data_IF_481251998976
#
_entry.id   IF_481251998976
#
_cell.length_a   1.000
_cell.length_b   1.000
_cell.length_c   1.000
_cell.angle_alpha   90.00
_cell.angle_beta   90.00
_cell.angle_gamma   90.00
#
_symmetry.space_group_name_H-M   'P 1'
#
loop_
_entity.id
_entity.type
_entity.pdbx_description
1 polymer ?
#
# COMPACT_ATOMS: atom_id res chain seq x y z
N UNK A 1 -8.77 2.89 23.30
CA UNK A 1 -9.01 2.44 22.53
C UNK A 1 -7.81 2.37 21.08
N UNK A 2 -7.17 1.17 21.40
CA UNK A 2 -5.50 1.29 20.67
C UNK A 2 -6.32 1.62 19.14
N UNK A 3 -5.44 2.52 18.37
CA UNK A 3 -5.58 2.61 16.60
C UNK A 3 -4.59 1.83 16.41
N UNK A 4 -5.03 0.87 16.15
CA UNK A 4 -4.32 -0.93 15.14
C UNK A 4 -3.29 -0.10 13.41
N UNK A 5 -2.65 0.60 14.16
CA UNK A 5 -1.98 1.01 12.77
C UNK A 5 -0.56 0.49 12.48
N UNK A 6 -0.83 0.11 11.18
CA UNK A 6 0.63 -1.18 11.19
C UNK A 6 0.97 0.03 9.85
N UNK A 7 2.33 -0.62 9.36
CA UNK A 7 2.86 0.54 8.54
C UNK A 7 3.40 -0.93 7.05
N UNK A 8 3.06 -0.99 5.72
CA UNK A 8 3.72 -1.36 4.98
C UNK A 8 5.08 -0.72 4.15
N UNK A 9 5.75 -1.53 4.17
CA UNK A 9 7.11 -0.71 3.18
C UNK A 9 7.13 -1.30 1.83
N UNK A 10 7.02 -0.57 0.79
CA UNK A 10 7.34 -0.90 0.00
C UNK A 10 8.57 -0.16 -1.13
N UNK A 11 9.68 -1.12 -1.40
CA UNK A 11 10.81 -0.41 -1.95
C UNK A 11 10.29 0.04 -3.66
N UNK A 12 11.31 1.28 -3.86
CA UNK A 12 10.74 2.04 -5.41
C UNK A 12 10.52 1.22 -6.70
N UNK A 13 11.13 -0.34 -6.30
CA UNK A 13 10.83 -0.95 -7.87
C UNK A 13 9.33 -2.28 -7.50
N UNK A 14 9.11 -1.76 -6.46
CA UNK A 14 7.52 -2.58 -5.87
C UNK A 14 6.58 -1.80 -6.19
N UNK A 15 6.45 -0.84 -5.76
CA UNK A 15 5.34 0.35 -6.23
C UNK A 15 5.41 0.70 -7.32
N UNK A 16 7.09 1.17 -8.00
CA UNK A 16 6.87 1.12 -9.41
C UNK A 16 5.75 0.23 -10.26
N UNK A 17 6.24 -1.18 -9.92
CA UNK A 17 5.44 -2.61 -10.47
C UNK A 17 4.19 -2.34 -10.28
N UNK A 18 3.73 -1.86 -8.85
CA UNK A 18 2.21 -2.07 -8.73
C UNK A 18 1.82 -1.12 -9.76
N UNK A 19 2.17 -0.25 -9.67
CA UNK A 19 1.68 1.07 -10.77
C UNK A 19 1.80 0.63 -12.55
N UNK A 20 2.88 -0.02 -13.20
CA UNK A 20 2.76 0.15 -14.08
C UNK A 20 1.92 -2.01 -14.52
N UNK A 21 2.56 -2.73 -13.84
CA UNK A 21 1.74 -4.09 -13.79
C UNK A 21 0.35 -4.72 -12.88
N UNK A 22 0.15 -3.48 -12.28
CA UNK A 22 -1.72 -3.37 -11.83
C UNK A 22 -1.21 -4.23 -10.41
N UNK A 23 -1.60 -3.72 -9.37
CA UNK A 23 -2.24 -4.69 -8.19
C UNK A 23 -1.94 -6.03 -7.90
N UNK A 24 -2.46 -6.61 -8.72
CA UNK A 24 -2.38 -8.52 -9.24
C UNK A 24 -0.72 -8.86 -9.68
N UNK A 25 0.34 -8.15 -10.26
CA UNK A 25 1.74 -8.06 -10.24
C UNK A 25 2.49 -8.52 -9.29
N UNK A 26 2.37 -7.20 -8.49
CA UNK A 26 2.66 -7.13 -7.00
C UNK A 26 1.98 -8.17 -5.80
N UNK A 27 1.00 -8.44 -6.09
CA UNK A 27 -0.03 -9.38 -4.99
C UNK A 27 0.79 -11.09 -5.23
N UNK A 28 1.88 -11.31 -6.24
CA UNK A 28 1.98 -12.71 -6.26
C UNK A 28 3.95 -12.76 -5.69
N UNK A 29 4.00 -11.63 -5.97
CA UNK A 29 5.54 -11.25 -4.68
C UNK A 29 5.46 -11.44 -3.80
N UNK A 30 4.02 -10.97 -3.26
CA UNK A 30 3.49 -10.86 -1.55
C UNK A 30 2.61 -11.99 -0.96
N UNK A 31 2.47 -13.25 -0.85
CA UNK A 31 1.78 -14.06 -0.65
C UNK A 31 1.69 -13.96 0.88
N UNK A 32 0.16 -12.96 0.85
CA UNK A 32 0.14 -12.97 2.62
C UNK A 32 -0.27 -11.27 2.53
N UNK A 33 0.13 -10.35 1.56
CA UNK A 33 -0.50 -9.19 1.22
C UNK A 33 -1.82 -9.08 0.49
N UNK A 34 -3.01 -9.14 0.81
CA UNK A 34 -4.19 -8.92 0.37
C UNK A 34 -4.06 -8.05 -1.04
N UNK A 35 -4.64 -8.55 -1.96
CA UNK A 35 -4.36 -8.01 -3.17
C UNK A 35 -5.45 -6.74 -3.22
N UNK A 36 -6.48 -6.45 -2.42
CA UNK A 36 -7.27 -5.53 -1.67
C UNK A 36 -5.81 -4.18 -1.31
N UNK A 37 -5.36 -4.61 -0.15
CA UNK A 37 -4.15 -3.52 -0.13
C UNK A 37 -3.77 -3.01 -0.87
N UNK A 38 -3.34 -3.59 -2.03
CA UNK A 38 -2.20 -3.23 -3.05
C UNK A 38 -2.89 -2.08 -3.86
N UNK A 39 -4.06 -2.52 -4.27
CA UNK A 39 -5.08 -1.86 -4.74
C UNK A 39 -5.45 -0.63 -4.67
N UNK A 40 -5.66 -0.70 -3.34
CA UNK A 40 -6.28 0.61 -3.00
C UNK A 40 -4.95 1.44 -2.10
N UNK A 41 -3.97 1.25 -1.90
CA UNK A 41 -2.46 1.52 -1.78
C UNK A 41 -2.00 1.84 -3.39
N UNK A 42 -2.35 1.92 -4.44
CA UNK A 42 -1.92 2.27 -6.21
C UNK A 42 -3.01 3.77 -6.51
N UNK A 43 -4.31 3.32 -5.94
CA UNK A 43 -5.35 4.35 -5.95
C UNK A 43 -4.40 5.42 -5.05
N UNK A 44 -4.39 5.43 -3.78
CA UNK A 44 -3.45 6.83 -3.10
C UNK A 44 -2.44 7.59 -3.87
N UNK A 45 -1.59 6.29 -3.88
CA UNK A 45 -0.39 7.00 -5.09
C UNK A 45 -0.47 7.83 -6.28
N UNK A 46 -1.83 7.13 -7.03
CA UNK A 46 -2.33 8.37 -8.21
C UNK A 46 -2.75 9.39 -8.14
N UNK A 47 -3.49 9.30 -6.48
CA UNK A 47 -4.66 10.40 -6.48
C UNK A 47 -3.61 11.83 -5.85
N UNK A 48 -2.72 11.07 -4.70
CA UNK A 48 -1.80 12.06 -4.62
C UNK A 48 -0.47 12.40 -5.21
N UNK A 49 -0.37 11.69 -6.17
CA UNK A 49 0.96 11.86 -7.16
C UNK A 49 2.53 11.77 -6.45
N UNK A 50 2.24 10.25 -5.23
CA UNK A 50 3.46 10.38 -4.52
C UNK A 50 4.75 9.92 -5.41
N UNK A 51 5.78 10.67 -5.10
CA UNK A 51 7.23 9.79 -6.11
C UNK A 51 7.23 8.85 -5.44
N UNK A 52 7.75 7.97 -6.07
CA UNK A 52 8.38 6.50 -6.03
C UNK A 52 9.84 6.29 -5.63
N UNK A 53 10.52 7.28 -6.10
CA UNK A 53 11.86 6.80 -6.32
C UNK A 53 12.63 6.61 -5.16
N UNK A 54 12.42 6.87 -4.12
CA UNK A 54 13.13 6.13 -2.61
C UNK A 54 12.21 5.20 -2.17
N UNK A 55 11.28 4.68 -2.46
CA UNK A 55 10.54 3.32 -2.19
C UNK A 55 8.85 4.55 -1.10
N UNK A 56 8.28 3.71 -1.11
CA UNK A 56 6.89 4.64 -0.18
C UNK A 56 6.64 3.46 1.42
N UNK A 57 5.79 4.43 1.81
CA UNK A 57 5.60 3.62 2.98
C UNK A 57 3.53 3.72 2.93
N UNK A 58 3.14 2.58 3.30
CA UNK A 58 1.75 2.90 3.29
C UNK A 58 1.19 2.12 4.94
N UNK A 59 0.14 3.35 4.89
CA UNK A 59 -0.03 3.41 6.23
C UNK A 59 -1.58 2.32 6.56
N UNK A 60 -1.56 1.71 7.04
CA UNK A 60 -2.85 0.71 7.67
C UNK A 60 -3.31 0.54 8.59
N UNK A 61 -5.04 0.76 8.33
CA UNK A 61 -6.02 1.04 9.56
C UNK A 61 -6.71 -0.17 10.01
N UNK A 62 -6.80 -0.91 10.86
CA UNK A 62 -7.75 -1.94 11.07
C UNK A 62 -9.31 -1.26 11.13
N UNK A 63 -10.43 -1.18 9.78
CA UNK A 63 -11.80 -1.41 9.50
C UNK A 63 -11.97 -2.18 10.90
N UNK A 64 -12.69 -1.50 11.59
CA UNK A 64 -13.96 -1.76 12.96
C UNK A 64 -14.85 -2.74 12.69
N UNK A 65 -15.86 -2.47 11.54
CA UNK A 65 -16.90 -3.36 10.75
C UNK A 65 -16.31 -4.41 10.05
N UNK A 66 -15.36 -4.62 9.48
CA UNK A 66 -14.76 -5.78 8.70
C UNK A 66 -13.83 -6.62 9.39
N UNK A 67 -12.93 -5.89 10.31
CA UNK A 67 -11.73 -6.46 10.61
C UNK A 67 -10.47 -6.68 9.65
N UNK A 68 -10.87 -6.07 8.51
CA UNK A 68 -9.95 -5.86 7.61
C UNK A 68 -8.76 -4.66 7.69
N UNK A 69 -7.44 -5.00 7.34
CA UNK A 69 -6.35 -3.83 7.15
C UNK A 69 -6.26 -3.00 6.06
N UNK A 70 -6.98 -1.84 6.26
CA UNK A 70 -7.14 -0.77 4.60
C UNK A 70 -6.01 0.04 4.58
N UNK A 71 -5.10 0.46 3.39
CA UNK A 71 -4.92 1.62 3.38
C UNK A 71 -5.39 2.63 3.65
N UNK A 72 -4.61 4.05 4.34
CA UNK A 72 -5.44 5.25 4.60
C UNK A 72 -4.50 6.67 4.80
N UNK A 73 -2.92 6.17 4.02
CA UNK A 73 -1.97 6.88 3.56
C UNK A 73 -1.26 6.22 3.12
N UNK A 74 -0.21 7.20 1.77
CA UNK A 74 0.95 7.05 1.62
C UNK A 74 1.66 7.83 1.15
N UNK A 75 2.85 7.50 1.53
CA UNK A 75 3.90 8.80 1.14
C UNK A 75 5.39 8.03 0.98
N UNK A 76 6.18 9.07 0.32
CA UNK A 76 7.77 8.56 -0.18
C UNK A 76 8.14 7.91 1.25
N UNK A 77 9.18 7.37 0.88
CA UNK A 77 10.67 7.02 2.44
C UNK A 77 11.29 7.98 2.10
N UNK A 78 11.80 8.92 3.22
CA UNK A 78 12.61 10.24 3.38
C UNK A 78 13.82 9.51 3.14
#
# INVERSE_FOLDING_TARGET
MSNDLKYLYMSSFTAKLALSGGASAVAVLFPGIGFSIIATAVTIIIAERINLDRGIIVRLSRNKTTNLLVPTAVWQQG
#
